data_IF_759367446451
#
_entry.id   IF_759367446451
#
_cell.length_a   1.000
_cell.length_b   1.000
_cell.length_c   1.000
_cell.angle_alpha   90.00
_cell.angle_beta   90.00
_cell.angle_gamma   90.00
#
_symmetry.space_group_name_H-M   'P 1'
#
loop_
_entity.id
_entity.type
_entity.pdbx_description
1 polymer ?
#
# COMPACT_ATOMS: atom_id res chain seq x y z
N UNK A 1 4.99 29.58 -14.46
CA UNK A 1 6.21 28.80 -14.45
C UNK A 1 6.10 27.75 -13.32
N UNK A 2 7.43 26.53 -13.43
CA UNK A 2 6.76 25.46 -12.96
C UNK A 2 7.69 25.47 -11.53
N UNK A 3 6.90 24.81 -10.50
CA UNK A 3 7.68 24.29 -9.54
C UNK A 3 7.64 22.81 -9.04
N UNK A 4 8.67 22.39 -8.25
CA UNK A 4 8.74 20.72 -7.79
C UNK A 4 7.84 20.13 -7.04
N UNK A 5 7.34 19.39 -6.95
CA UNK A 5 6.47 19.00 -5.37
C UNK A 5 7.45 18.26 -4.99
N UNK A 6 7.77 19.09 -3.47
CA UNK A 6 8.82 18.29 -2.82
C UNK A 6 7.89 17.50 -1.51
N UNK A 7 7.91 16.52 -1.01
CA UNK A 7 7.82 15.75 0.57
C UNK A 7 7.26 16.86 1.69
N UNK A 8 8.19 17.91 1.66
CA UNK A 8 8.63 18.84 2.38
C UNK A 8 7.12 20.04 1.87
N UNK A 9 6.80 20.16 1.06
CA UNK A 9 5.90 20.93 0.13
C UNK A 9 4.44 20.51 0.27
N UNK A 10 4.79 19.17 0.04
CA UNK A 10 3.66 18.04 0.01
C UNK A 10 2.44 17.98 1.44
N UNK A 11 3.54 17.92 2.67
CA UNK A 11 2.98 17.99 3.64
C UNK A 11 2.73 19.08 4.41
N UNK A 12 3.13 20.45 4.04
CA UNK A 12 2.58 21.43 4.03
C UNK A 12 1.01 21.64 3.53
N UNK A 13 0.63 21.29 2.50
CA UNK A 13 -0.57 21.31 1.34
C UNK A 13 -1.44 20.40 2.33
N UNK A 14 -0.93 19.22 2.88
CA UNK A 14 -1.85 18.68 3.77
C UNK A 14 -2.44 19.46 4.64
N UNK A 15 -1.51 20.18 5.24
CA UNK A 15 -1.81 21.02 6.65
C UNK A 15 -2.77 21.85 6.29
N UNK A 16 -2.23 22.48 4.91
CA UNK A 16 -3.35 23.61 4.39
C UNK A 16 -4.62 23.31 4.10
N UNK A 17 -4.86 21.85 3.28
CA UNK A 17 -6.37 21.72 2.77
C UNK A 17 -7.28 21.23 4.11
N UNK A 18 -6.75 20.66 5.33
CA UNK A 18 -7.03 20.54 6.22
C UNK A 18 -7.68 21.99 7.11
N UNK A 19 -7.39 23.10 6.37
CA UNK A 19 -7.33 24.48 7.62
C UNK A 19 -8.57 24.89 6.97
N UNK A 20 -9.51 25.28 7.67
CA UNK A 20 -10.78 26.06 6.71
C UNK A 20 -11.08 27.80 6.94
N UNK A 21 -10.48 28.16 7.60
CA UNK A 21 -10.05 29.44 8.15
C UNK A 21 -9.32 30.35 7.45
N UNK A 22 -8.17 29.73 6.43
CA UNK A 22 -7.29 30.52 5.54
C UNK A 22 -7.06 29.85 4.59
N UNK A 23 -6.74 30.97 3.22
CA UNK A 23 -6.56 30.33 2.23
C UNK A 23 -5.28 30.15 1.86
N UNK A 24 -4.39 29.15 0.89
CA UNK A 24 -2.94 29.22 0.94
C UNK A 24 -2.98 29.12 -0.69
N UNK A 25 -2.40 29.60 -1.17
CA UNK A 25 -1.70 29.50 -2.93
C UNK A 25 0.05 28.71 -2.59
N UNK A 26 0.54 28.46 -3.92
CA UNK A 26 1.82 27.79 -3.75
C UNK A 26 2.54 29.21 -4.39
N UNK A 27 3.47 29.55 -4.02
CA UNK A 27 4.87 30.20 -4.83
C UNK A 27 5.34 29.42 -5.92
N UNK A 28 5.73 29.15 -7.06
CA UNK A 28 6.37 28.54 -7.78
C UNK A 28 7.95 28.94 -8.03
N UNK A 29 8.18 30.31 -7.64
CA UNK A 29 9.40 30.79 -7.40
C UNK A 29 10.01 30.22 -6.44
N UNK A 30 9.53 30.19 -5.53
CA UNK A 30 10.29 29.52 -3.89
C UNK A 30 9.83 28.42 -3.91
N UNK A 31 8.99 27.85 -4.26
CA UNK A 31 8.90 26.78 -3.97
C UNK A 31 7.95 26.16 -2.19
N UNK A 32 7.10 27.01 -2.02
CA UNK A 32 6.57 27.59 -0.59
C UNK A 32 5.45 27.77 -0.65
N UNK A 33 4.53 27.35 0.11
CA UNK A 33 2.98 27.38 0.59
C UNK A 33 3.10 28.98 1.69
N UNK A 34 2.50 30.09 1.04
CA UNK A 34 2.36 31.11 1.45
C UNK A 34 0.29 31.40 1.46
N UNK A 35 0.28 32.08 2.29
CA UNK A 35 -1.29 32.96 2.62
C UNK A 35 -1.80 33.15 1.49
N UNK A 36 -2.93 33.40 1.14
CA UNK A 36 -3.38 33.93 -0.17
C UNK A 36 -3.36 35.80 0.24
N UNK A 37 -3.91 35.74 1.42
CA UNK A 37 -3.85 37.40 1.84
C UNK A 37 -2.75 38.47 1.56
N UNK A 38 -1.56 37.47 1.66
CA UNK A 38 -0.31 37.81 1.74
C UNK A 38 0.36 37.98 0.18
N UNK A 39 -0.46 38.08 -0.50
CA UNK A 39 -0.13 37.69 -1.99
C UNK A 39 -0.17 39.23 -2.72
N UNK A 40 0.70 39.81 -3.65
CA UNK A 40 0.48 40.74 -3.93
C UNK A 40 0.43 40.75 -5.14
N UNK A 41 -1.01 41.59 -6.42
CA UNK A 41 -1.57 41.14 -8.00
C UNK A 41 -0.44 40.63 -8.73
N UNK A 42 0.71 39.85 -9.11
CA UNK A 42 1.72 39.34 -9.84
C UNK A 42 1.20 37.38 -10.14
N UNK A 43 -0.07 37.36 -10.77
CA UNK A 43 -0.81 36.20 -11.10
C UNK A 43 -0.14 34.83 -11.83
N UNK A 44 0.86 35.33 -12.18
CA UNK A 44 1.63 34.53 -12.86
C UNK A 44 2.58 33.60 -12.07
N UNK A 45 2.77 33.92 -11.23
CA UNK A 45 3.77 33.01 -10.12
C UNK A 45 3.14 31.73 -8.84
N UNK A 46 1.73 32.17 -9.06
CA UNK A 46 1.36 31.51 -7.72
C UNK A 46 0.17 29.96 -8.42
N UNK A 47 0.01 29.31 -7.43
CA UNK A 47 -1.06 28.46 -7.95
C UNK A 47 -1.61 27.94 -6.72
N UNK A 48 -3.26 27.85 -6.84
CA UNK A 48 -4.18 28.03 -6.26
C UNK A 48 -4.02 26.09 -5.92
N UNK A 49 -4.27 26.18 -4.37
CA UNK A 49 -4.73 24.76 -3.91
C UNK A 49 -5.75 23.96 -4.54
N UNK A 50 -5.51 22.31 -5.10
CA UNK A 50 -6.96 22.13 -5.32
C UNK A 50 -8.38 21.89 -3.96
N UNK A 51 -9.04 22.10 -4.36
CA UNK A 51 -10.50 22.34 -3.45
C UNK A 51 -10.76 21.25 -2.61
N UNK A 52 -10.64 21.57 -1.30
CA UNK A 52 -10.95 20.41 -0.44
C UNK A 52 -12.40 20.61 0.14
N UNK A 53 -13.01 20.22 0.00
CA UNK A 53 -14.75 20.39 0.59
C UNK A 53 -15.34 19.81 1.63
N UNK A 54 -16.47 20.38 2.41
CA UNK A 54 -16.88 18.88 3.40
C UNK A 54 -17.14 17.88 2.36
N UNK A 55 -17.71 18.23 1.53
CA UNK A 55 -18.69 16.79 0.98
C UNK A 55 -17.02 16.09 0.51
N UNK A 56 -16.12 16.41 0.14
CA UNK A 56 -14.68 15.52 -0.52
C UNK A 56 -14.58 14.67 0.93
N UNK A 57 -14.51 15.85 1.96
CA UNK A 57 -14.31 14.74 3.22
C UNK A 57 -15.57 13.99 3.86
N UNK A 58 -16.57 14.13 3.29
CA UNK A 58 -17.63 13.05 3.71
C UNK A 58 -17.55 11.97 3.29
N UNK A 59 -17.53 12.36 1.99
CA UNK A 59 -17.09 10.81 0.74
C UNK A 59 -16.14 9.99 1.36
N UNK A 60 -15.08 10.19 1.55
CA UNK A 60 -13.70 9.87 1.94
C UNK A 60 -13.67 9.07 3.82
N UNK A 61 -14.71 9.29 4.42
CA UNK A 61 -15.08 8.39 5.53
C UNK A 61 -15.90 7.83 5.34
N UNK A 62 -17.04 8.04 4.67
CA UNK A 62 -17.82 7.03 4.24
C UNK A 62 -17.08 6.07 3.60
N UNK A 63 -16.17 5.79 2.80
CA UNK A 63 -15.47 5.01 1.84
C UNK A 63 -14.49 4.10 2.80
N UNK A 64 -13.99 4.74 3.67
CA UNK A 64 -13.01 4.52 4.98
C UNK A 64 -14.32 3.58 5.69
N UNK A 65 -15.53 3.87 5.94
CA UNK A 65 -16.39 2.97 6.94
C UNK A 65 -16.60 2.09 5.84
N UNK A 66 -17.11 2.28 5.02
CA UNK A 66 -17.70 1.04 3.97
C UNK A 66 -16.61 0.01 4.35
N UNK A 67 -14.99 0.06 4.14
CA UNK A 67 -14.10 -0.87 3.85
C UNK A 67 -13.51 -1.40 5.58
N UNK A 68 -14.10 -0.50 6.47
CA UNK A 68 -13.70 -1.10 7.76
C UNK A 68 -14.27 -2.16 7.98
N UNK A 69 -13.40 -3.22 8.54
CA UNK A 69 -13.32 -4.55 8.99
C UNK A 69 -13.60 -4.74 10.57
N UNK A 70 -13.74 -3.84 11.39
CA UNK A 70 -14.42 -3.89 12.67
C UNK A 70 -15.61 -3.65 12.75
N UNK A 71 -16.50 -4.76 12.84
CA UNK A 71 -18.15 -4.51 12.60
C UNK A 71 -18.76 -3.54 13.38
N UNK A 72 -18.42 -3.82 15.26
CA UNK A 72 -18.89 -3.15 15.96
C UNK A 72 -18.62 -1.29 15.83
N UNK A 73 -17.36 -0.61 15.25
CA UNK A 73 -16.57 0.31 14.84
C UNK A 73 -17.65 0.84 13.55
N UNK A 74 -17.34 -0.13 12.64
CA UNK A 74 -18.32 0.58 11.68
C UNK A 74 -19.52 0.54 11.82
N UNK A 75 -20.32 0.08 12.46
CA UNK A 75 -21.62 0.24 12.67
C UNK A 75 -21.61 1.62 13.73
N UNK A 76 -20.92 1.72 14.38
CA UNK A 76 -21.66 3.30 15.33
C UNK A 76 -21.01 4.18 14.42
N UNK A 77 -19.65 4.38 13.98
CA UNK A 77 -19.31 4.77 12.92
C UNK A 77 -20.39 5.50 11.58
N UNK A 78 -20.71 4.88 11.01
CA UNK A 78 -22.29 4.55 10.03
C UNK A 78 -23.45 5.36 10.56
N UNK A 79 -23.78 5.03 12.05
CA UNK A 79 -25.10 6.11 12.86
C UNK A 79 -24.65 7.11 12.81
N UNK A 80 -22.98 7.33 12.76
CA UNK A 80 -22.66 9.24 13.26
C UNK A 80 -22.67 9.54 11.54
N UNK A 81 -22.58 9.09 10.95
CA UNK A 81 -22.18 9.45 9.47
C UNK A 81 -23.94 9.89 8.93
N UNK A 82 -24.83 8.96 9.29
CA UNK A 82 -26.35 9.60 9.17
C UNK A 82 -27.25 10.37 10.10
N UNK A 83 -26.10 10.84 11.29
CA UNK A 83 -26.87 11.74 12.54
C UNK A 83 -27.40 13.43 11.69
N UNK A 84 -26.70 13.80 10.38
CA UNK A 84 -27.09 14.95 9.77
C UNK A 84 -26.70 16.02 10.49
N UNK A 85 -25.61 16.13 12.09
CA UNK A 85 -25.48 17.41 12.37
C UNK A 85 -24.03 16.70 13.22
N UNK A 86 -22.96 17.76 13.00
CA UNK A 86 -22.09 17.41 13.80
C UNK A 86 -21.03 16.06 13.35
N UNK A 87 -21.50 16.18 12.22
CA UNK A 87 -20.58 14.17 11.90
C UNK A 87 -19.28 14.43 11.75
N UNK A 88 -18.18 15.04 11.45
CA UNK A 88 -16.81 15.54 11.55
C UNK A 88 -16.62 15.32 13.25
N UNK A 89 -16.91 16.28 14.22
CA UNK A 89 -16.43 16.09 15.20
C UNK A 89 -17.07 14.96 16.32
N UNK A 90 -18.49 14.45 16.04
CA UNK A 90 -18.59 13.24 16.10
C UNK A 90 -17.76 11.99 15.93
N UNK A 91 -17.42 11.73 14.76
CA UNK A 91 -16.52 10.60 13.87
C UNK A 91 -15.20 10.67 14.75
N UNK A 92 -14.44 11.94 14.80
CA UNK A 92 -13.31 12.11 15.17
C UNK A 92 -12.94 11.53 17.04
N UNK A 93 -14.33 12.30 17.49
CA UNK A 93 -14.34 11.37 18.84
C UNK A 93 -14.78 9.98 18.96
N UNK A 94 -15.37 9.12 18.02
CA UNK A 94 -15.45 8.34 18.37
C UNK A 94 -14.40 7.07 17.78
N UNK A 95 -13.60 7.66 16.94
CA UNK A 95 -12.57 7.24 16.32
C UNK A 95 -11.11 7.31 17.98
N UNK A 96 -11.14 8.29 18.58
CA UNK A 96 -10.14 8.50 19.79
C UNK A 96 -10.94 7.02 21.09
N UNK A 97 -11.76 6.76 20.90
CA UNK A 97 -12.46 5.78 21.65
C UNK A 97 -11.52 4.40 20.98
N UNK A 98 -11.13 4.07 19.72
CA UNK A 98 -10.19 3.06 18.91
C UNK A 98 -9.44 3.06 18.26
N UNK A 99 -8.24 3.41 19.11
CA UNK A 99 -6.82 4.17 18.58
C UNK A 99 -6.38 3.27 17.71
N UNK A 100 -6.25 2.19 17.49
CA UNK A 100 -6.00 1.14 16.49
C UNK A 100 -6.85 1.74 15.14
N UNK A 101 -8.42 1.72 15.13
CA UNK A 101 -9.17 2.20 14.27
C UNK A 101 -8.82 4.16 13.67
N UNK A 102 -8.34 4.57 15.00
CA UNK A 102 -8.11 6.30 14.77
C UNK A 102 -6.67 6.25 13.85
N UNK A 103 -5.86 4.99 14.23
CA UNK A 103 -4.33 4.76 13.30
C UNK A 103 -4.85 4.41 12.11
N UNK A 104 -5.39 3.57 11.51
CA UNK A 104 -5.72 2.82 10.15
C UNK A 104 -6.46 4.29 9.70
N UNK A 105 -7.66 4.88 10.14
CA UNK A 105 -7.69 6.23 9.42
C UNK A 105 -7.37 7.18 8.97
N UNK A 106 -5.99 7.53 10.07
CA UNK A 106 -5.01 8.67 10.06
C UNK A 106 -4.09 8.18 8.45
N UNK A 107 -3.93 7.13 8.50
CA UNK A 107 -3.43 6.43 7.36
C UNK A 107 -4.00 6.29 6.03
N UNK A 108 -5.11 6.03 6.03
CA UNK A 108 -6.08 5.67 5.25
C UNK A 108 -6.04 7.52 4.37
N UNK A 109 -6.82 8.45 5.49
CA UNK A 109 -7.03 9.71 5.25
C UNK A 109 -5.60 10.45 4.47
N UNK A 110 -4.03 10.37 5.11
CA UNK A 110 -3.50 11.02 4.54
C UNK A 110 -2.57 10.23 2.97
N UNK A 111 -3.09 8.47 2.83
CA UNK A 111 -2.72 8.50 1.75
C UNK A 111 -3.87 9.07 0.60
N UNK A 112 -4.84 9.43 0.93
CA UNK A 112 -6.09 9.77 -0.09
C UNK A 112 -5.77 11.10 -0.56
N UNK A 113 -4.92 12.22 0.68
CA UNK A 113 -4.76 13.32 0.54
C UNK A 113 -3.60 13.61 0.04
N UNK A 114 -2.27 12.34 0.08
CA UNK A 114 -1.32 12.85 -1.00
C UNK A 114 -1.76 11.98 -2.32
N UNK A 115 -2.92 11.22 -2.49
CA UNK A 115 -2.83 10.80 -4.29
C UNK A 115 -3.88 12.27 -4.61
N UNK A 116 -4.62 13.08 -4.03
CA UNK A 116 -5.02 14.12 -4.48
C UNK A 116 -4.59 15.11 -4.54
N UNK A 117 -3.50 15.06 -3.98
CA UNK A 117 -2.47 16.41 -4.34
C UNK A 117 -1.98 15.80 -5.57
N UNK A 118 -1.36 14.68 -5.72
CA UNK A 118 -0.28 14.19 -7.35
C UNK A 118 -1.17 14.45 -8.08
N UNK A 119 -2.57 13.71 -8.09
CA UNK A 119 -3.37 14.02 -9.42
C UNK A 119 -3.48 15.63 -9.54
N UNK A 120 -3.97 16.56 -8.40
CA UNK A 120 -4.00 17.96 -8.96
C UNK A 120 -2.41 18.87 -9.69
N UNK A 121 -1.30 18.30 -8.92
CA UNK A 121 -0.22 18.75 -9.29
C UNK A 121 0.12 17.85 -11.05
N UNK A 122 -0.26 16.76 -11.11
CA UNK A 122 -0.22 16.02 -12.59
C UNK A 122 -0.80 16.83 -13.57
N UNK A 123 -2.19 17.34 -13.22
CA UNK A 123 -2.94 18.40 -13.77
C UNK A 123 -2.09 19.38 -14.62
N UNK A 124 -1.38 20.10 -13.16
CA UNK A 124 -0.46 21.61 -13.48
C UNK A 124 0.90 21.10 -14.15
N UNK A 125 1.20 19.95 -14.11
CA UNK A 125 2.16 19.38 -15.45
C UNK A 125 1.96 19.52 -16.81
N UNK A 126 0.61 19.14 -16.90
CA UNK A 126 0.45 18.42 -18.53
C UNK A 126 -0.10 20.05 -18.60
N UNK A 127 -0.44 21.26 -17.89
CA UNK A 127 -0.23 22.67 -18.40
C UNK A 127 0.62 23.44 -18.74
N UNK A 128 2.21 22.89 -17.60
CA UNK A 128 3.73 23.30 -18.31
C UNK A 128 3.78 21.98 -19.45
N UNK A 129 3.21 21.70 -20.04
CA UNK A 129 3.90 20.57 -21.34
C UNK A 129 4.94 19.42 -20.98
N UNK A 130 4.64 19.19 -19.06
CA UNK A 130 5.61 18.24 -18.62
C UNK A 130 4.98 16.58 -18.93
N UNK A 131 5.71 15.50 -18.63
CA UNK A 131 4.74 14.75 -18.81
C UNK A 131 4.39 14.45 -17.05
N UNK A 132 3.42 13.62 -17.21
CA UNK A 132 2.86 13.58 -15.62
C UNK A 132 4.16 12.69 -14.71
N UNK A 133 4.30 12.47 -13.79
CA UNK A 133 5.25 11.64 -12.72
C UNK A 133 4.26 10.46 -12.97
N UNK A 134 4.63 9.63 -12.91
CA UNK A 134 3.56 7.87 -12.48
C UNK A 134 3.93 8.06 -11.06
N UNK A 135 2.92 8.16 -10.63
CA UNK A 135 2.16 8.37 -8.88
C UNK A 135 3.13 7.19 -8.50
N UNK A 136 4.65 7.54 -8.39
CA UNK A 136 5.47 6.94 -7.40
C UNK A 136 5.04 6.95 -5.69
N UNK A 137 4.34 5.81 -5.61
CA UNK A 137 4.08 5.91 -3.89
C UNK A 137 5.70 6.13 -3.40
N UNK A 138 6.25 7.20 -3.10
CA UNK A 138 7.61 7.07 -2.26
C UNK A 138 7.51 7.07 -0.70
N UNK A 139 7.70 6.41 -0.22
CA UNK A 139 8.01 5.88 1.04
C UNK A 139 6.91 5.90 2.02
N UNK A 140 6.00 4.94 1.24
CA UNK A 140 5.08 4.65 2.45
C UNK A 140 5.71 3.46 3.31
N UNK A 141 7.20 3.18 3.19
CA UNK A 141 8.17 2.25 4.00
C UNK A 141 8.19 2.80 5.50
N UNK A 142 8.28 4.14 5.65
CA UNK A 142 8.45 4.50 7.27
C UNK A 142 7.26 4.12 8.01
N UNK A 143 5.61 4.52 7.30
CA UNK A 143 4.40 4.51 7.91
C UNK A 143 4.18 2.79 7.94
N UNK A 144 4.88 2.06 7.34
CA UNK A 144 4.70 0.78 7.49
C UNK A 144 5.19 -0.01 8.66
N UNK A 145 6.70 0.79 8.80
CA UNK A 145 7.19 0.38 9.88
C UNK A 145 6.79 0.31 11.42
N UNK A 146 6.26 1.73 12.07
CA UNK A 146 5.25 1.60 12.45
C UNK A 146 4.04 1.09 13.66
N UNK A 147 3.75 0.26 12.78
CA UNK A 147 2.29 -0.44 12.82
C UNK A 147 2.68 -1.78 12.39
N UNK A 148 3.54 -2.37 11.97
CA UNK A 148 4.07 -3.62 11.70
C UNK A 148 5.29 -4.39 12.06
N UNK A 149 5.70 -5.74 12.30
CA UNK A 149 6.84 -6.38 12.87
C UNK A 149 6.99 -6.99 11.55
N UNK A 150 8.13 -6.90 10.88
CA UNK A 150 8.70 -7.75 9.90
C UNK A 150 9.51 -8.26 10.47
N UNK A 151 10.16 -9.67 10.17
CA UNK A 151 10.51 -10.68 10.88
C UNK A 151 11.20 -11.36 9.77
N UNK A 152 12.33 -12.40 10.00
CA UNK A 152 12.97 -13.53 9.04
C UNK A 152 11.61 -14.30 9.07
N UNK A 153 11.31 -15.24 8.22
CA UNK A 153 10.74 -16.54 8.07
C UNK A 153 11.64 -17.78 8.93
N UNK A 154 10.73 -18.18 10.01
CA UNK A 154 11.03 -19.31 10.74
C UNK A 154 10.23 -20.15 10.04
N UNK A 155 10.76 -21.73 9.30
CA UNK A 155 9.54 -22.46 8.95
C UNK A 155 9.10 -23.28 9.58
N UNK A 156 9.89 -23.29 11.10
CA UNK A 156 9.01 -24.30 12.25
C UNK A 156 7.73 -23.49 13.05
N UNK A 157 8.01 -22.13 12.95
CA UNK A 157 6.79 -21.54 13.71
C UNK A 157 6.16 -20.90 12.70
N UNK A 158 6.55 -20.41 11.41
CA UNK A 158 5.48 -19.73 10.25
C UNK A 158 4.69 -20.84 9.32
N UNK A 159 5.43 -22.15 9.07
CA UNK A 159 4.67 -22.49 7.85
C UNK A 159 3.08 -22.89 8.08
N UNK A 160 3.02 -23.22 9.46
CA UNK A 160 1.36 -23.33 9.43
C UNK A 160 0.23 -22.33 9.41
N UNK A 161 1.27 -21.15 9.87
CA UNK A 161 0.38 -20.01 10.03
C UNK A 161 0.16 -19.25 8.58
N UNK A 162 1.20 -19.46 7.44
CA UNK A 162 0.94 -19.12 6.31
C UNK A 162 0.11 -20.30 5.50
N UNK A 163 -0.27 -21.24 5.48
CA UNK A 163 -0.91 -22.21 4.58
C UNK A 163 -2.21 -21.95 5.38
N UNK A 164 -2.49 -21.73 6.75
CA UNK A 164 -3.60 -21.28 7.34
C UNK A 164 -4.67 -20.05 6.57
N UNK A 165 -3.41 -19.12 6.47
CA UNK A 165 -4.30 -17.74 6.36
C UNK A 165 -4.54 -17.50 4.51
N UNK A 166 -3.55 -18.34 4.17
CA UNK A 166 -3.14 -18.71 2.14
C UNK A 166 -4.49 -19.07 1.98
N UNK A 167 -4.51 -19.77 2.67
CA UNK A 167 -5.60 -20.92 1.89
C UNK A 167 -6.88 -20.69 2.16
N UNK A 168 -7.09 -20.08 3.78
CA UNK A 168 -8.53 -19.60 4.06
C UNK A 168 -8.79 -18.18 2.61
N UNK A 169 -7.97 -17.71 2.37
CA UNK A 169 -8.09 -16.43 1.41
C UNK A 169 -8.26 -16.88 0.00
N UNK A 170 -7.54 -17.95 -0.60
CA UNK A 170 -7.67 -18.90 -1.47
C UNK A 170 -9.00 -19.49 -2.30
N UNK A 171 -9.75 -19.77 -0.95
CA UNK A 171 -10.83 -20.28 -0.93
C UNK A 171 -11.83 -19.56 -1.25
N UNK A 172 -11.74 -18.03 0.08
CA UNK A 172 -12.80 -17.08 -0.39
C UNK A 172 -12.54 -16.14 -1.22
N UNK A 173 -11.61 -15.80 -2.01
CA UNK A 173 -11.38 -15.14 -2.83
C UNK A 173 -11.77 -15.78 -4.19
N UNK A 174 -13.12 -15.15 -4.77
CA UNK A 174 -13.01 -15.04 -6.57
C UNK A 174 -13.96 -15.60 -6.85
N UNK A 175 -15.53 -16.21 -7.64
CA UNK A 175 -16.55 -16.16 -7.65
C UNK A 175 -16.08 -16.51 -9.54
N UNK A 176 -15.11 -16.30 -9.93
CA UNK A 176 -14.20 -16.22 -11.26
C UNK A 176 -14.29 -17.59 -12.04
N UNK A 177 -14.58 -18.83 -10.57
CA UNK A 177 -14.23 -20.31 -11.23
C UNK A 177 -14.71 -21.10 -10.08
N UNK A 178 -14.91 -22.38 -10.51
CA UNK A 178 -15.25 -22.94 -10.31
C UNK A 178 -14.94 -23.57 -8.85
N UNK A 179 -15.64 -24.07 -7.28
CA UNK A 179 -14.77 -24.60 -6.34
C UNK A 179 -14.09 -25.45 -6.52
N UNK A 180 -14.34 -26.71 -7.40
CA UNK A 180 -13.06 -27.35 -7.64
C UNK A 180 -11.96 -26.51 -8.65
N UNK A 181 -12.08 -25.94 -9.54
CA UNK A 181 -10.71 -25.27 -10.06
C UNK A 181 -10.23 -24.39 -8.55
N UNK A 182 -10.89 -23.55 -7.67
CA UNK A 182 -9.71 -22.70 -6.66
C UNK A 182 -9.70 -23.73 -5.90
N UNK A 183 -10.27 -24.72 -5.45
CA UNK A 183 -9.35 -26.23 -4.40
C UNK A 183 -8.14 -26.48 -5.08
N UNK A 184 -8.22 -26.43 -6.49
CA UNK A 184 -6.45 -27.57 -7.52
C UNK A 184 -5.61 -26.36 -6.96
N UNK A 185 -6.48 -24.97 -7.66
CA UNK A 185 -4.83 -23.81 -7.35
C UNK A 185 -4.64 -23.78 -6.28
N UNK A 186 -5.54 -23.85 -5.03
CA UNK A 186 -5.03 -23.89 -3.58
C UNK A 186 -4.17 -25.05 -3.36
N UNK A 187 -3.88 -26.18 -3.87
CA UNK A 187 -3.42 -27.65 -3.51
C UNK A 187 -2.07 -27.45 -4.61
N UNK A 188 -2.42 -26.83 -5.36
CA UNK A 188 -0.76 -26.42 -6.80
C UNK A 188 -0.01 -25.62 -5.61
N UNK A 189 -0.73 -24.45 -4.95
CA UNK A 189 0.28 -23.27 -4.41
C UNK A 189 0.87 -24.11 -3.03
N UNK A 190 0.23 -24.84 -2.36
CA UNK A 190 0.29 -25.64 -0.77
C UNK A 190 1.04 -26.26 -1.38
N UNK A 191 1.81 -27.54 -2.62
CA UNK A 191 2.50 -28.28 -3.14
C UNK A 191 3.66 -27.33 -2.92
N UNK A 192 3.68 -26.21 -3.73
CA UNK A 192 4.65 -25.55 -4.30
C UNK A 192 5.81 -24.56 -2.72
N UNK A 193 4.77 -23.99 -2.18
CA UNK A 193 4.93 -24.01 -0.69
C UNK A 193 5.65 -24.96 0.12
N UNK A 194 5.14 -26.18 0.33
CA UNK A 194 5.32 -27.16 1.07
C UNK A 194 7.01 -27.46 0.63
N UNK A 195 7.12 -27.77 -0.78
CA UNK A 195 8.38 -28.09 -1.47
C UNK A 195 9.39 -27.14 -1.05
N UNK A 196 9.02 -26.03 -1.16
CA UNK A 196 10.05 -24.39 -0.45
C UNK A 196 10.90 -25.06 0.67
N UNK A 197 9.58 -25.82 1.76
CA UNK A 197 10.09 -25.58 3.13
C UNK A 197 11.24 -26.71 3.33
N UNK A 198 11.18 -27.77 1.98
CA UNK A 198 12.25 -28.89 2.00
C UNK A 198 13.96 -28.45 1.87
N UNK A 199 13.81 -27.23 1.03
CA UNK A 199 14.94 -26.76 -0.11
C UNK A 199 15.32 -25.47 1.05
N UNK A 200 15.47 -25.29 2.07
CA UNK A 200 15.88 -24.26 2.80
C UNK A 200 15.16 -22.68 2.52
N UNK A 201 14.35 -22.79 2.48
CA UNK A 201 13.22 -21.48 2.17
C UNK A 201 13.56 -20.55 3.53
N UNK A 202 13.99 -19.39 2.35
CA UNK A 202 13.79 -18.19 3.07
C UNK A 202 12.91 -17.07 3.08
N UNK A 203 12.80 -16.20 3.62
CA UNK A 203 12.03 -14.44 3.70
C UNK A 203 11.65 -14.02 4.60
N UNK A 204 10.27 -13.53 4.18
CA UNK A 204 10.10 -12.53 5.77
C UNK A 204 8.52 -12.89 5.68
N UNK A 205 8.23 -12.59 7.08
CA UNK A 205 7.27 -12.45 7.70
C UNK A 205 6.58 -11.36 8.50
N UNK A 206 5.38 -10.66 7.94
CA UNK A 206 4.86 -9.62 8.69
C UNK A 206 3.59 -9.75 9.22
N UNK A 207 3.85 -9.03 10.49
CA UNK A 207 2.76 -9.36 11.72
C UNK A 207 2.29 -7.97 12.79
N UNK A 208 0.91 -7.88 12.93
CA UNK A 208 0.18 -6.57 13.27
C UNK A 208 1.44 -6.75 14.50
N UNK A 209 1.40 -5.17 15.60
CA UNK A 209 1.81 -4.82 16.93
C UNK A 209 0.62 -6.32 17.92
N UNK A 210 -0.26 -6.32 17.87
CA UNK A 210 -0.91 -7.79 18.13
C UNK A 210 -0.32 -8.88 18.07
N UNK A 211 0.57 -8.99 17.35
CA UNK A 211 1.53 -10.34 16.86
C UNK A 211 0.40 -11.21 15.95
N UNK A 212 -0.62 -10.50 14.89
CA UNK A 212 -1.70 -11.48 14.42
C UNK A 212 -0.57 -11.37 12.65
N UNK A 213 -0.84 -12.76 12.01
CA UNK A 213 -0.59 -12.51 10.95
C UNK A 213 -1.16 -11.16 9.33
N UNK A 214 -0.06 -10.37 9.18
CA UNK A 214 -0.04 -9.52 8.13
C UNK A 214 0.11 -9.55 6.66
N UNK A 215 1.59 -10.82 6.68
CA UNK A 215 1.88 -10.81 5.54
C UNK A 215 2.95 -11.92 5.06
N UNK A 216 3.19 -12.04 4.14
CA UNK A 216 4.77 -13.04 4.07
C UNK A 216 5.12 -13.10 2.39
N UNK A 217 6.39 -12.92 2.52
CA UNK A 217 7.07 -13.67 0.92
C UNK A 217 8.79 -14.29 1.72
N UNK A 218 8.47 -15.49 0.82
CA UNK A 218 9.38 -16.80 0.95
C UNK A 218 9.39 -16.69 -0.83
N UNK A 219 10.97 -17.30 -0.53
CA UNK A 219 11.43 -17.91 -1.42
C UNK A 219 12.08 -19.19 -1.29
N UNK A 220 12.97 -20.36 -2.19
CA UNK A 220 13.08 -21.48 -2.09
C UNK A 220 13.96 -21.18 -3.55
N UNK A 221 15.38 -21.86 -3.41
CA UNK A 221 15.85 -22.49 -4.64
C UNK A 221 15.40 -23.61 -5.62
N UNK A 222 15.24 -23.27 -7.17
CA UNK A 222 14.70 -23.99 -7.84
C UNK A 222 14.88 -25.32 -7.76
N UNK A 223 16.11 -25.90 -7.60
CA UNK A 223 16.45 -27.11 -7.06
C UNK A 223 17.74 -27.28 -6.26
N UNK A 224 18.74 -27.85 -5.68
CA UNK A 224 20.03 -28.48 -5.11
C UNK A 224 21.30 -27.75 -6.24
N UNK A 225 20.88 -27.96 -7.54
CA UNK A 225 21.99 -27.75 -8.55
C UNK A 225 22.15 -26.65 -8.85
N UNK A 226 20.93 -25.42 -8.73
CA UNK A 226 20.86 -24.30 -9.42
C UNK A 226 20.40 -23.21 -7.82
N UNK A 227 21.62 -23.13 -7.39
CA UNK A 227 21.30 -22.42 -6.07
C UNK A 227 21.44 -21.04 -5.86
N UNK A 228 21.86 -20.21 -7.12
CA UNK A 228 21.79 -18.85 -7.31
C UNK A 228 20.48 -18.35 -7.87
N UNK A 229 19.44 -19.26 -8.25
CA UNK A 229 18.61 -19.17 -8.87
C UNK A 229 17.35 -19.83 -8.03
N UNK A 230 16.45 -18.36 -7.42
CA UNK A 230 15.02 -18.52 -6.67
C UNK A 230 14.06 -18.38 -7.06
N UNK A 231 12.70 -19.51 -6.44
CA UNK A 231 11.31 -19.26 -7.16
C UNK A 231 10.88 -18.43 -5.60
N UNK A 232 10.24 -17.58 -6.17
CA UNK A 232 8.98 -17.08 -5.16
C UNK A 232 8.03 -18.53 -4.47
N UNK A 233 7.93 -18.85 -3.51
CA UNK A 233 7.06 -20.01 -2.93
C UNK A 233 6.02 -19.74 -2.17
N UNK A 234 5.63 -18.26 -1.63
CA UNK A 234 4.68 -17.09 -1.29
C UNK A 234 4.92 -15.97 -1.20
N UNK A 235 3.84 -15.16 -1.82
CA UNK A 235 4.10 -14.13 -1.80
C UNK A 235 2.63 -13.49 -1.25
N UNK A 236 2.23 -12.72 -0.18
CA UNK A 236 0.66 -13.02 0.49
C UNK A 236 0.63 -11.70 1.57
N UNK A 237 -0.50 -11.15 1.15
CA UNK A 237 -0.91 -10.09 1.74
C UNK A 237 -2.65 -10.22 2.11
N UNK A 238 -3.03 -10.59 3.47
CA UNK A 238 -4.74 -10.25 3.97
C UNK A 238 -4.93 -9.77 2.75
N UNK A 239 -6.71 -9.93 2.70
CA UNK A 239 -7.76 -8.76 1.77
C UNK A 239 -7.34 -7.50 2.35
N UNK A 240 -7.70 -7.42 3.72
CA UNK A 240 -8.26 -6.70 4.74
C UNK A 240 -7.23 -6.08 5.05
N UNK A 241 -6.12 -6.34 4.30
CA UNK A 241 -4.23 -5.35 4.64
C UNK A 241 -3.70 -5.48 3.41
N UNK A 242 -4.11 -4.98 2.23
CA UNK A 242 -3.99 -4.83 0.97
C UNK A 242 -3.84 -3.49 0.86
N UNK A 243 -2.82 -3.05 0.17
CA UNK A 243 -2.83 -0.96 -0.29
C UNK A 243 -2.39 -0.76 1.02
N UNK A 244 -1.80 -1.55 2.28
CA UNK A 244 -1.12 -0.75 3.52
C UNK A 244 0.26 -0.54 3.11
N UNK A 245 1.17 -0.55 1.91
CA UNK A 245 2.59 -1.35 1.39
C UNK A 245 3.21 -2.18 1.92
N UNK A 246 2.75 -3.13 2.98
CA UNK A 246 3.08 -4.42 3.27
C UNK A 246 3.33 -5.04 2.05
N UNK A 247 2.87 -5.90 0.96
CA UNK A 247 3.70 -6.47 0.56
C UNK A 247 5.15 -5.64 -0.14
N UNK A 248 5.29 -4.51 -0.51
CA UNK A 248 5.63 -3.84 -1.43
C UNK A 248 7.44 -3.87 -0.56
N UNK A 249 7.37 -3.53 1.19
CA UNK A 249 8.21 -3.70 1.99
C UNK A 249 8.44 -4.95 2.12
N UNK A 250 7.62 -6.09 2.35
CA UNK A 250 8.24 -7.64 1.87
C UNK A 250 9.20 -7.83 0.92
N UNK A 251 8.66 -7.56 -0.18
CA UNK A 251 9.19 -7.47 -1.88
C UNK A 251 11.04 -6.91 -1.58
N UNK A 252 10.79 -5.59 -1.17
CA UNK A 252 12.39 -4.66 -1.12
C UNK A 252 13.12 -5.77 -0.16
N UNK A 253 12.62 -5.96 1.04
CA UNK A 253 13.65 -6.85 2.25
C UNK A 253 14.04 -8.04 1.38
N UNK A 254 13.22 -8.72 0.42
CA UNK A 254 13.61 -10.23 0.07
C UNK A 254 14.51 -9.73 -0.73
N UNK A 255 14.18 -9.00 -1.31
CA UNK A 255 15.35 -8.44 -2.47
C UNK A 255 16.57 -8.04 -2.12
N UNK A 256 16.85 -7.12 -1.39
CA UNK A 256 18.18 -6.55 -0.50
C UNK A 256 18.44 -8.07 0.37
N UNK A 257 17.97 -8.89 0.98
CA UNK A 257 18.86 -10.03 1.57
C UNK A 257 18.97 -10.90 0.12
N UNK A 258 18.46 -11.57 -0.67
CA UNK A 258 19.11 -11.75 -1.59
C UNK A 258 20.04 -11.46 -2.15
N UNK A 259 20.18 -10.39 -2.66
CA UNK A 259 21.38 -9.27 -3.20
C UNK A 259 22.16 -9.70 -2.43
N UNK A 260 22.12 -9.66 -0.53
CA UNK A 260 23.53 -9.99 0.15
C UNK A 260 23.83 -11.54 0.09
N UNK A 261 23.07 -12.31 -0.57
CA UNK A 261 23.26 -13.69 -0.31
C UNK A 261 23.70 -14.21 -1.85
N UNK A 262 23.71 -13.28 -2.49
CA UNK A 262 24.55 -13.61 -3.69
C UNK A 262 24.16 -13.92 -4.94
N UNK A 263 22.33 -14.22 -4.57
CA UNK A 263 21.77 -14.84 -5.49
C UNK A 263 21.68 -13.67 -7.03
N UNK A 264 21.33 -14.83 -8.22
CA UNK A 264 21.19 -13.99 -9.59
C UNK A 264 19.77 -13.46 -10.33
N UNK A 265 19.20 -14.33 -9.66
CA UNK A 265 17.37 -14.52 -10.30
C UNK A 265 16.46 -15.05 -9.46
N UNK A 266 15.19 -14.09 -9.48
CA UNK A 266 14.02 -14.76 -8.65
C UNK A 266 13.45 -14.66 -9.65
N UNK A 267 12.25 -15.56 -9.65
CA UNK A 267 11.18 -16.00 -10.58
C UNK A 267 9.64 -16.20 -9.62
N UNK A 268 8.79 -15.82 -10.25
CA UNK A 268 7.11 -15.65 -9.72
C UNK A 268 6.65 -16.35 -10.67
N UNK A 269 6.62 -17.57 -10.54
CA UNK A 269 5.93 -18.62 -11.46
C UNK A 269 4.36 -18.98 -11.22
N UNK A 270 4.02 -18.06 -10.07
CA UNK A 270 2.63 -18.61 -9.81
C UNK A 270 1.26 -18.94 -10.63
N UNK A 271 0.32 -19.30 -10.63
CA UNK A 271 -0.61 -19.66 -11.60
C UNK A 271 -1.77 -18.92 -11.55
N UNK A 272 -1.50 -17.93 -10.71
CA UNK A 272 -2.90 -16.68 -10.80
C UNK A 272 -1.26 -15.58 -10.54
N UNK A 273 -1.08 -14.40 -10.55
CA UNK A 273 -0.84 -13.12 -10.29
C UNK A 273 -1.53 -11.84 -10.39
N UNK A 274 -2.20 -11.68 -9.29
CA UNK A 274 -2.83 -10.54 -9.47
C UNK A 274 -3.14 -9.39 -10.24
N UNK A 275 -3.94 -8.52 -11.33
CA UNK A 275 -3.34 -7.43 -11.61
C UNK A 275 -2.96 -6.08 -10.80
N UNK A 276 -3.47 -6.37 -9.94
CA UNK A 276 -2.89 -5.18 -9.06
C UNK A 276 -1.62 -4.84 -8.40
N UNK A 277 -0.95 -6.39 -8.37
CA UNK A 277 0.61 -6.55 -7.98
C UNK A 277 1.70 -6.59 -9.31
N UNK A 278 0.70 -6.78 -10.37
CA UNK A 278 1.95 -6.62 -11.84
C UNK A 278 2.72 -4.97 -11.56
N UNK A 279 2.26 -4.03 -11.45
CA UNK A 279 2.53 -2.74 -11.47
C UNK A 279 4.00 -2.85 -10.13
N UNK A 280 3.48 -3.43 -9.06
CA UNK A 280 4.84 -3.10 -7.75
C UNK A 280 5.74 -4.38 -8.91
N UNK A 281 5.65 -5.35 -9.42
CA UNK A 281 6.80 -6.46 -9.95
C UNK A 281 7.44 -5.80 -10.48
N UNK A 282 6.79 -4.95 -11.45
CA UNK A 282 7.41 -4.30 -12.97
C UNK A 282 8.47 -3.17 -12.60
N UNK A 283 7.80 -2.34 -11.70
CA UNK A 283 8.77 -1.53 -10.70
C UNK A 283 10.09 -1.65 -10.35
N UNK A 284 9.91 -3.22 -9.55
CA UNK A 284 10.73 -4.09 -8.66
C UNK A 284 11.81 -4.35 -10.24
N UNK A 285 11.79 -4.40 -10.84
CA UNK A 285 12.99 -4.79 -12.07
C UNK A 285 12.22 -6.08 -12.47
N UNK A 286 10.92 -6.82 -12.28
CA UNK A 286 10.51 -8.00 -12.55
C UNK A 286 10.20 -7.85 -14.12
N UNK A 287 10.54 -8.86 -14.87
CA UNK A 287 9.96 -8.82 -16.65
C UNK A 287 8.89 -9.69 -16.43
N UNK A 288 8.15 -10.18 -17.59
CA UNK A 288 6.94 -10.88 -17.64
C UNK A 288 7.61 -11.80 -19.03
N UNK A 289 7.62 -12.92 -18.19
CA UNK A 289 8.44 -14.60 -18.82
C UNK A 289 6.93 -15.09 -19.02
N UNK A 290 6.65 -15.36 -20.37
CA UNK A 290 4.84 -16.01 -20.58
C UNK A 290 3.83 -15.56 -19.47
N UNK A 291 3.48 -16.57 -18.80
CA UNK A 291 2.35 -16.05 -17.58
C UNK A 291 3.21 -15.88 -16.73
N UNK A 292 4.20 -16.03 -16.46
CA UNK A 292 4.89 -15.59 -15.25
C UNK A 292 6.30 -14.92 -14.88
N UNK A 293 7.03 -13.87 -14.46
CA UNK A 293 7.97 -12.97 -13.68
C UNK A 293 9.08 -13.61 -13.53
N UNK A 294 10.25 -12.48 -14.08
CA UNK A 294 11.53 -12.79 -13.91
C UNK A 294 11.96 -11.55 -13.44
N UNK A 295 12.99 -11.94 -12.74
CA UNK A 295 14.29 -10.77 -11.86
C UNK A 295 15.62 -10.73 -11.97
N UNK A 296 16.27 -9.93 -12.32
CA UNK A 296 17.44 -10.04 -12.06
C UNK A 296 18.00 -9.75 -10.92
N UNK A 297 18.43 -9.90 -10.30
CA UNK A 297 18.83 -9.30 -8.86
C UNK A 297 20.36 -8.53 -9.00
N UNK A 298 20.35 -7.30 -8.76
CA UNK A 298 21.47 -6.69 -9.24
C UNK A 298 22.44 -5.83 -8.16
#
# INVERSE_FOLDING_TARGET
MSFELTDKLTNQIVEALENQEQEFVVDAKNSVLVCNESVSCDETNYYSLPKWNSAEGFNLRQDFVSNLHAPLVREELQKILHSGRGVFKNFKLTLKQYPEVEKLWNNYKYKFMINFINDWYNELREIWGLEKLDNEPEDIEDLVQDDFIFQKYNSKLDAELILHNACADYTNNDNSYSVQVNKAITELWERQFLYGNSCEQIGFICRTLSNEFAGCITVAPVSEKTTNIVTITSYFVPENLRGLGIGTKLLSMCLSDLKSLKKEWILLTHTIVPDSLQPLLLRSGFEKIGSGFIAKIQ
#
